data_IF_184050123923
#
_entry.id   IF_184050123923
#
_cell.length_a   1.000
_cell.length_b   1.000
_cell.length_c   1.000
_cell.angle_alpha   90.00
_cell.angle_beta   90.00
_cell.angle_gamma   90.00
#
_symmetry.space_group_name_H-M   'P 1'
#
loop_
_entity.id
_entity.type
_entity.pdbx_description
1 polymer ?
#
# COMPACT_ATOMS: atom_id res chain seq x y z
N UNK A 1 10.10 -11.27 -0.34
CA UNK A 1 9.07 -10.18 -0.01
C UNK A 1 9.26 -10.05 1.25
N UNK A 2 9.33 -8.50 1.32
CA UNK A 2 8.69 -7.67 2.34
C UNK A 2 7.53 -6.98 2.45
N UNK A 3 6.52 -7.00 3.42
CA UNK A 3 5.50 -6.24 3.83
C UNK A 3 6.01 -4.82 4.55
N UNK A 4 5.49 -3.44 3.82
CA UNK A 4 5.85 -2.29 4.39
C UNK A 4 4.26 -1.66 4.56
N UNK A 5 4.21 -1.13 5.81
CA UNK A 5 2.68 -0.37 6.20
C UNK A 5 3.51 0.57 7.23
N UNK A 6 2.63 1.82 7.23
CA UNK A 6 2.52 2.61 8.01
C UNK A 6 2.49 2.75 9.34
N UNK A 7 2.62 3.61 9.80
CA UNK A 7 2.75 3.63 11.87
C UNK A 7 0.84 3.85 12.66
N UNK A 8 -0.11 3.61 11.59
CA UNK A 8 -1.61 3.76 11.94
C UNK A 8 -1.66 3.27 13.12
N UNK A 9 -2.46 3.35 14.26
CA UNK A 9 -2.77 3.00 15.44
C UNK A 9 -3.25 1.74 15.74
N UNK A 10 -4.08 1.18 14.50
CA UNK A 10 -4.52 0.10 14.06
C UNK A 10 -3.19 -0.99 13.92
N UNK A 11 -2.39 -0.50 12.85
CA UNK A 11 -1.67 -1.22 12.52
C UNK A 11 0.23 -1.55 13.89
N UNK A 12 -0.37 -0.73 14.81
CA UNK A 12 0.75 -0.46 16.17
C UNK A 12 -0.10 -1.41 17.20
N UNK A 13 -0.99 -2.05 16.75
CA UNK A 13 -1.98 -2.62 17.89
C UNK A 13 -1.54 -3.84 18.57
N UNK A 14 -1.64 -4.13 20.04
CA UNK A 14 -0.91 -5.72 20.36
C UNK A 14 -1.49 -6.87 19.53
N UNK A 15 -2.26 -6.91 18.62
CA UNK A 15 -2.49 -8.09 17.50
C UNK A 15 -1.84 -7.63 16.37
N UNK A 16 -1.78 -6.58 16.01
CA UNK A 16 -0.64 -6.80 15.02
C UNK A 16 0.47 -7.50 14.50
N UNK A 17 1.36 -7.25 15.05
CA UNK A 17 3.23 -7.91 15.86
C UNK A 17 2.50 -9.43 15.85
N UNK A 18 1.54 -9.74 16.15
CA UNK A 18 1.51 -11.61 16.47
C UNK A 18 0.95 -11.37 15.02
N UNK A 19 0.00 -11.10 14.80
CA UNK A 19 -0.15 -11.54 13.14
C UNK A 19 0.90 -11.40 12.29
N UNK A 20 1.70 -10.39 12.39
CA UNK A 20 2.74 -10.32 11.33
C UNK A 20 3.95 -11.19 11.66
N UNK A 21 4.14 -11.85 12.89
CA UNK A 21 5.26 -13.14 12.83
C UNK A 21 4.37 -14.60 12.58
N UNK A 22 3.33 -14.56 12.31
CA UNK A 22 2.23 -15.79 12.21
C UNK A 22 2.27 -15.81 10.53
N UNK A 23 2.47 -14.96 10.33
CA UNK A 23 2.32 -14.08 8.59
C UNK A 23 3.49 -14.81 8.04
N UNK A 24 4.72 -14.12 8.54
CA UNK A 24 6.13 -14.35 8.59
C UNK A 24 6.58 -16.10 8.51
N UNK A 25 5.78 -16.68 9.93
CA UNK A 25 6.08 -18.14 9.61
C UNK A 25 5.11 -18.45 9.11
N UNK A 26 4.10 -18.83 8.52
CA UNK A 26 2.99 -19.57 7.45
C UNK A 26 3.40 -19.26 6.22
N UNK A 27 3.43 -18.14 5.30
CA UNK A 27 3.68 -17.60 4.18
C UNK A 27 4.86 -17.20 4.05
N UNK A 28 6.29 -17.25 4.73
CA UNK A 28 7.08 -16.47 4.37
C UNK A 28 7.58 -15.34 3.77
N UNK A 29 6.02 -14.36 4.42
CA UNK A 29 6.44 -13.10 4.35
C UNK A 29 6.98 -12.26 5.69
N UNK A 30 8.78 -11.97 4.82
CA UNK A 30 9.20 -10.91 5.54
C UNK A 30 8.16 -9.84 6.05
N UNK A 31 8.34 -8.84 6.89
CA UNK A 31 7.69 -7.40 7.25
C UNK A 31 8.97 -6.59 7.52
N UNK A 32 8.92 -5.02 7.60
CA UNK A 32 9.68 -4.32 7.61
C UNK A 32 9.06 -3.91 9.21
N UNK A 33 9.97 -3.92 10.24
CA UNK A 33 9.61 -3.28 11.65
C UNK A 33 9.37 -2.16 11.62
N UNK A 34 8.61 -1.80 12.46
CA UNK A 34 7.60 -0.06 12.66
C UNK A 34 8.98 1.06 13.23
N UNK A 35 10.00 0.29 13.71
CA UNK A 35 11.02 0.69 13.93
C UNK A 35 11.65 1.83 12.89
N UNK A 36 11.56 1.09 11.53
CA UNK A 36 12.48 1.55 10.47
C UNK A 36 11.45 2.11 9.46
N UNK A 37 10.40 2.69 9.74
CA UNK A 37 9.21 2.87 9.39
C UNK A 37 8.83 4.95 9.95
N UNK A 38 9.33 6.10 9.11
CA UNK A 38 9.33 7.12 10.25
C UNK A 38 8.02 7.16 10.05
N UNK A 39 7.34 8.11 11.31
CA UNK A 39 5.86 8.79 11.39
C UNK A 39 5.92 10.06 10.24
N UNK A 40 5.08 10.21 10.02
CA UNK A 40 4.05 11.59 9.13
C UNK A 40 4.95 11.52 7.41
N UNK A 41 5.66 10.20 7.08
CA UNK A 41 6.40 10.00 5.70
C UNK A 41 5.50 9.45 4.47
N UNK A 42 4.60 10.21 4.08
CA UNK A 42 3.99 9.45 3.29
C UNK A 42 4.95 9.49 1.72
N UNK A 43 5.89 10.22 2.25
CA UNK A 43 6.96 10.30 0.62
C UNK A 43 8.04 8.83 0.48
N UNK A 44 8.09 7.95 1.35
CA UNK A 44 8.67 7.11 1.91
C UNK A 44 7.86 5.63 1.93
N UNK A 45 6.75 6.02 1.80
CA UNK A 45 5.42 5.09 1.01
C UNK A 45 4.63 5.04 -0.48
N UNK A 46 5.39 3.83 -0.71
CA UNK A 46 4.66 3.31 -2.23
C UNK A 46 3.15 3.40 -2.64
N UNK A 47 2.40 3.43 -1.54
CA UNK A 47 0.82 3.48 -1.33
C UNK A 47 0.71 4.88 -1.97
N UNK A 48 1.45 5.62 -1.13
CA UNK A 48 1.20 7.35 -0.93
C UNK A 48 1.53 7.86 -2.00
N UNK A 49 3.22 7.62 -2.18
CA UNK A 49 3.48 9.32 -3.33
C UNK A 49 3.08 8.58 -4.91
N UNK A 50 2.97 7.50 -4.72
CA UNK A 50 2.40 6.79 -6.14
C UNK A 50 1.02 5.86 -6.48
N UNK A 51 0.58 4.74 -5.85
CA UNK A 51 -0.72 4.49 -5.99
C UNK A 51 -1.32 4.46 -5.73
N UNK A 52 -1.76 5.63 -4.66
CA UNK A 52 -3.02 6.70 -3.84
C UNK A 52 -3.28 8.00 -5.14
N UNK A 53 -1.88 8.24 -5.58
CA UNK A 53 -1.63 9.65 -6.33
C UNK A 53 -2.62 9.31 -7.33
N UNK A 54 -2.33 7.92 -8.33
CA UNK A 54 -2.85 7.23 -9.64
C UNK A 54 -4.21 7.88 -8.80
N UNK A 55 -4.62 6.72 -8.21
CA UNK A 55 -6.25 6.36 -8.09
C UNK A 55 -6.98 7.47 -7.83
N UNK A 56 -6.39 8.55 -7.01
CA UNK A 56 -7.17 9.73 -7.03
C UNK A 56 -7.29 10.87 -8.47
N UNK A 57 -6.71 10.51 -9.13
CA UNK A 57 -6.42 10.76 -10.42
C UNK A 57 -7.60 10.59 -11.32
N UNK A 58 -7.77 8.83 -11.19
CA UNK A 58 -8.55 8.54 -12.03
C UNK A 58 -9.54 8.83 -11.41
N UNK A 59 -10.23 8.89 -9.80
CA UNK A 59 -11.46 9.05 -9.53
C UNK A 59 -11.60 10.44 -9.50
N UNK A 60 -11.27 11.84 -9.57
CA UNK A 60 -11.18 13.07 -10.33
C UNK A 60 -12.08 13.04 -11.45
N UNK A 61 -11.55 12.22 -12.41
CA UNK A 61 -11.88 12.54 -13.54
C UNK A 61 -13.36 11.49 -13.84
N UNK A 62 -13.47 10.32 -13.25
CA UNK A 62 -14.37 9.75 -13.41
C UNK A 62 -15.89 9.79 -12.62
N UNK A 63 -15.48 10.86 -11.12
CA UNK A 63 -16.81 11.10 -10.07
C UNK A 63 -17.64 10.07 -10.07
N UNK A 64 -17.06 8.70 -9.33
CA UNK A 64 -18.40 7.73 -9.57
C UNK A 64 -19.24 8.20 -7.76
N UNK A 65 -19.99 8.17 -8.08
CA UNK A 65 -21.53 8.20 -7.31
C UNK A 65 -21.90 7.13 -6.61
N UNK A 66 -21.80 5.89 -6.92
CA UNK A 66 -21.97 4.87 -6.13
C UNK A 66 -20.24 3.72 -5.82
N UNK A 67 -20.20 2.73 -5.13
CA UNK A 67 -19.87 1.67 -4.25
C UNK A 67 -19.09 1.30 -5.57
N UNK A 68 -19.78 0.90 -6.24
CA UNK A 68 -20.16 -0.24 -7.50
C UNK A 68 -18.98 0.50 -8.69
N UNK A 69 -19.69 2.30 -9.03
CA UNK A 69 -18.96 2.59 -9.91
C UNK A 69 -17.13 2.88 -9.75
N UNK A 70 -17.32 3.20 -8.30
CA UNK A 70 -16.20 3.32 -7.60
C UNK A 70 -15.20 2.13 -7.08
N UNK A 71 -15.39 0.81 -7.26
CA UNK A 71 -14.62 -0.25 -7.38
C UNK A 71 -14.37 -0.61 -8.90
N UNK A 72 -15.14 -0.43 -9.78
CA UNK A 72 -14.72 -0.24 -11.02
C UNK A 72 -13.93 0.70 -11.40
N UNK A 73 -13.34 1.95 -11.14
CA UNK A 73 -12.56 2.42 -11.11
C UNK A 73 -11.32 2.29 -10.51
N UNK A 74 -11.63 2.00 -9.33
CA UNK A 74 -9.94 1.51 -8.58
C UNK A 74 -9.60 -0.04 -9.49
N UNK A 75 -10.31 -0.90 -9.85
CA UNK A 75 -9.85 -1.42 -10.03
C UNK A 75 -9.20 -1.95 -12.15
N UNK A 76 -10.23 -0.93 -12.56
CA UNK A 76 -9.47 -0.41 -13.90
C UNK A 76 -7.89 0.17 -13.55
N UNK A 77 -8.07 0.98 -13.28
CA UNK A 77 -6.92 2.12 -12.74
C UNK A 77 -5.50 0.94 -12.22
N UNK A 78 -6.06 0.25 -11.71
CA UNK A 78 -4.85 -0.82 -10.74
C UNK A 78 -4.66 -1.87 -11.78
N UNK A 79 -4.98 -2.46 -12.64
CA UNK A 79 -4.78 -3.23 -13.44
C UNK A 79 -4.00 -2.81 -14.78
N UNK A 80 -4.24 -1.26 -14.80
CA UNK A 80 -3.40 -0.19 -16.00
C UNK A 80 -2.10 -0.67 -16.17
N UNK A 81 -1.39 -0.48 -14.36
CA UNK A 81 -0.39 -0.06 -14.07
C UNK A 81 0.73 -1.23 -14.28
N UNK A 82 1.74 -1.26 -15.37
CA UNK A 82 2.54 -2.00 -16.18
C UNK A 82 3.50 -2.68 -14.73
N UNK A 83 3.50 -3.48 -14.77
CA UNK A 83 4.24 -4.25 -13.69
C UNK A 83 5.96 -3.77 -13.21
N UNK A 84 6.43 -3.08 -14.32
CA UNK A 84 7.94 -2.86 -14.62
C UNK A 84 7.64 -1.57 -13.80
N UNK A 85 6.91 -0.51 -14.02
CA UNK A 85 6.39 0.77 -13.02
C UNK A 85 6.63 0.25 -11.89
N UNK A 86 5.88 -0.57 -11.50
CA UNK A 86 5.73 -1.28 -9.70
C UNK A 86 6.58 -1.61 -9.16
N UNK A 87 7.46 -2.22 -10.06
CA UNK A 87 9.07 -3.07 -9.82
C UNK A 87 10.09 -1.43 -9.54
N UNK A 88 9.85 -0.64 -10.40
CA UNK A 88 10.19 0.57 -10.33
C UNK A 88 10.34 1.10 -9.09
N UNK A 89 9.30 1.76 -8.24
CA UNK A 89 8.23 1.99 -7.44
C UNK A 89 8.75 1.45 -6.05
N UNK A 90 9.08 0.45 -5.89
CA UNK A 90 9.00 -0.39 -4.96
C UNK A 90 10.85 -0.25 -4.81
N UNK A 91 11.79 -0.38 -6.06
CA UNK A 91 13.14 -0.28 -5.69
C UNK A 91 13.79 0.76 -5.60
N UNK A 92 12.62 1.96 -5.63
CA UNK A 92 12.77 2.98 -5.07
C UNK A 92 12.84 3.75 -3.76
N UNK A 93 12.19 2.46 -2.95
CA UNK A 93 12.74 2.60 -1.68
C UNK A 93 14.17 2.82 -0.99
N UNK A 94 14.88 2.89 -0.75
CA UNK A 94 16.14 3.03 -0.01
C UNK A 94 16.11 2.15 1.58
#
# INVERSE_FOLDING_TARGET
MKLHQDKATSHTSKSTPVFLEKVKTDRVIAYVPFQHTPVMAPDVSPMDYFAFILLTRALSKSKPTTIYELWKVVEVEWKSIPLEISRKVLLSLK
#
